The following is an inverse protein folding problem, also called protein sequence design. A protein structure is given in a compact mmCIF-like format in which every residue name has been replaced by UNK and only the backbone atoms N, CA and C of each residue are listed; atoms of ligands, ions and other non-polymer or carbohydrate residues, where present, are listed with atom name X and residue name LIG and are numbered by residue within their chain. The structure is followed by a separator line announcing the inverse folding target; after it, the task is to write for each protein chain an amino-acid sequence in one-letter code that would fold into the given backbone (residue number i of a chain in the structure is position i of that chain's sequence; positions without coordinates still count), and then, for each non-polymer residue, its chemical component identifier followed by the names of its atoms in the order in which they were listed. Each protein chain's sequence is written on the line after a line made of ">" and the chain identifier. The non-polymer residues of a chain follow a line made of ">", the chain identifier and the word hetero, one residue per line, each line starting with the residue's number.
data_IF_053269033614
#
_entry.id   IF_053269033614
#
_cell.length_a   1.000
_cell.length_b   1.000
_cell.length_c   1.000
_cell.angle_alpha   90.00
_cell.angle_beta   90.00
_cell.angle_gamma   90.00
#
_symmetry.space_group_name_H-M   'P 1'
#
loop_
_entity.id
_entity.type
_entity.pdbx_description
1 polymer ?
#
# COMPACT_ATOMS: atom_id res chain seq x y z
N UNK A 1 -5.71 8.67 4.12
CA UNK A 1 -5.84 7.32 4.47
C UNK A 1 -4.95 7.08 5.23
N UNK A 2 -4.40 5.87 5.88
CA UNK A 2 -3.63 5.60 7.25
C UNK A 2 -2.16 5.68 6.32
N UNK A 3 -2.43 5.09 5.34
CA UNK A 3 -1.25 4.18 4.69
C UNK A 3 0.10 5.45 4.41
N UNK A 4 -1.18 6.05 3.19
CA UNK A 4 -0.46 7.42 2.79
C UNK A 4 -0.17 7.95 3.10
N UNK A 5 -0.75 8.47 4.89
CA UNK A 5 0.15 9.43 5.88
C UNK A 5 1.00 8.95 6.18
N UNK A 6 0.97 7.45 6.62
CA UNK A 6 2.21 6.82 7.69
C UNK A 6 3.63 7.15 6.95
N UNK A 7 3.47 6.99 5.39
CA UNK A 7 4.76 6.78 4.72
C UNK A 7 5.48 8.11 4.52
N UNK A 8 4.61 9.19 4.44
CA UNK A 8 4.73 10.69 4.43
C UNK A 8 5.54 11.08 5.90
N UNK A 9 4.82 10.63 6.78
CA UNK A 9 5.60 10.58 8.28
C UNK A 9 6.80 10.60 8.48
N UNK A 10 7.16 9.24 8.13
CA UNK A 10 7.88 8.45 8.16
C UNK A 10 9.74 8.84 7.05
N UNK A 11 8.97 9.39 5.83
CA UNK A 11 10.05 9.79 5.17
C UNK A 11 10.22 11.24 5.10
N UNK A 12 9.48 12.12 5.84
CA UNK A 12 9.72 13.71 6.32
C UNK A 12 10.27 14.02 5.02
N UNK A 13 9.51 13.78 4.06
CA UNK A 13 9.78 14.12 2.25
C UNK A 13 8.02 14.41 1.97
N UNK A 14 8.19 16.19 1.62
CA UNK A 14 7.11 16.24 0.48
C UNK A 14 7.19 15.81 -0.26
N UNK A 15 6.68 14.89 -0.99
CA UNK A 15 6.64 14.16 -2.18
C UNK A 15 5.59 14.47 -3.36
N UNK A 16 5.76 15.02 -4.76
CA UNK A 16 4.34 15.43 -5.67
C UNK A 16 3.25 13.83 -5.19
N UNK A 17 2.28 14.19 -5.58
CA UNK A 17 1.02 13.56 -5.29
C UNK A 17 1.87 11.44 -6.31
N UNK A 18 1.96 11.53 -7.06
CA UNK A 18 2.18 10.42 -8.18
C UNK A 18 3.34 9.47 -7.18
N UNK A 19 4.58 10.25 -7.12
CA UNK A 19 5.78 9.73 -6.26
C UNK A 19 5.33 9.35 -4.74
N UNK A 20 4.07 10.11 -4.64
CA UNK A 20 3.82 9.42 -3.03
C UNK A 20 3.07 8.14 -3.36
N UNK A 21 2.48 7.71 -4.19
CA UNK A 21 1.71 6.41 -4.79
C UNK A 21 2.62 5.72 -4.71
N UNK A 22 3.53 5.87 -5.59
CA UNK A 22 4.60 4.96 -5.63
C UNK A 22 5.65 4.58 -4.37
N UNK A 23 5.67 5.23 -3.53
CA UNK A 23 6.52 5.05 -2.31
C UNK A 23 5.71 4.28 -1.08
N UNK A 24 4.41 4.56 -1.47
CA UNK A 24 3.12 4.17 -0.63
C UNK A 24 2.93 2.69 -0.91
N UNK A 25 2.91 2.59 -2.00
CA UNK A 25 2.44 0.41 -3.14
C UNK A 25 4.28 0.06 -2.87
N UNK A 26 4.95 0.34 -3.29
CA UNK A 26 6.16 -0.10 -3.04
C UNK A 26 6.43 -0.48 -1.51
N UNK A 27 6.08 0.47 -0.30
CA UNK A 27 6.40 -0.04 1.06
C UNK A 27 5.17 -1.23 1.44
N UNK A 28 3.83 -1.03 0.53
CA UNK A 28 3.39 -1.84 1.42
C UNK A 28 3.85 -3.66 0.16
N UNK A 29 4.45 -3.62 -0.83
CA UNK A 29 4.51 -4.92 -1.21
C UNK A 29 6.17 -5.13 -0.42
N UNK A 30 6.51 -4.61 -0.08
CA UNK A 30 7.70 -4.94 0.81
C UNK A 30 7.74 -5.41 1.82
N UNK A 31 5.95 -4.88 2.59
CA UNK A 31 5.83 -5.12 3.98
C UNK A 31 5.66 -6.68 3.76
N UNK A 32 4.88 -7.14 2.98
CA UNK A 32 4.80 -8.76 2.77
C UNK A 32 5.71 -9.63 2.26
N UNK A 33 6.75 -8.99 1.48
CA UNK A 33 7.76 -9.60 2.05
C UNK A 33 8.83 -10.02 3.10
N UNK A 34 8.67 -8.43 3.57
CA UNK A 34 9.13 -8.79 5.41
C UNK A 34 8.51 -9.75 6.28
N UNK A 35 7.25 -10.13 5.99
CA UNK A 35 6.47 -10.50 7.35
C UNK A 35 5.14 -11.51 6.82
N UNK A 36 5.93 -13.22 6.33
CA UNK A 36 4.65 -14.03 6.40
C UNK A 36 2.80 -13.78 6.86
N UNK A 37 3.12 -13.08 8.24
CA UNK A 37 1.68 -12.33 8.93
C UNK A 37 1.57 -11.14 8.34
N UNK A 38 2.05 -10.47 7.92
CA UNK A 38 1.57 -9.08 6.82
C UNK A 38 1.10 -9.40 5.90
N UNK A 39 1.65 -10.83 4.78
CA UNK A 39 1.23 -11.22 3.61
C UNK A 39 -0.09 -11.36 3.82
N UNK A 40 -0.31 -12.39 4.70
CA UNK A 40 -1.58 -12.91 5.09
C UNK A 40 -2.66 -12.31 5.43
N UNK A 41 -2.56 -11.14 6.06
CA UNK A 41 -3.63 -10.04 6.44
C UNK A 41 -4.00 -9.25 5.44
N UNK A 42 -2.48 -8.81 4.75
CA UNK A 42 -2.91 -8.07 3.86
C UNK A 42 -3.89 -8.72 2.43
N UNK A 43 -3.43 -10.22 1.85
CA UNK A 43 -3.76 -11.35 0.91
C UNK A 43 -5.18 -11.35 1.41
N UNK A 44 -5.56 -11.14 2.74
CA UNK A 44 -7.22 -11.28 3.61
C UNK A 44 -7.78 -10.23 2.94
N UNK A 45 -7.60 -9.24 3.22
CA UNK A 45 -7.79 -7.83 3.23
C UNK A 45 -8.65 -7.26 1.96
N UNK A 46 -7.66 -7.54 1.18
CA UNK A 46 -7.48 -7.64 -0.68
C UNK A 46 -8.82 -8.89 -1.55
N UNK A 47 -9.02 -9.60 -0.71
CA UNK A 47 -10.02 -10.97 -1.22
C UNK A 47 -11.18 -10.64 -0.80
N UNK A 48 -11.50 -10.25 0.84
CA UNK A 48 -12.84 -10.74 1.54
C UNK A 48 -13.54 -9.78 0.86
N UNK A 49 -14.99 -9.79 0.55
CA UNK A 49 -15.70 -8.97 -0.36
C UNK A 49 -16.14 -7.63 0.45
N UNK A 50 -15.98 -7.24 2.23
CA UNK A 50 -16.14 -6.50 2.73
C UNK A 50 -15.49 -5.48 3.15
N UNK A 51 -13.70 -6.30 3.34
CA UNK A 51 -13.04 -5.66 3.15
C UNK A 51 -12.50 -5.21 2.19
N UNK A 52 -12.05 -5.70 0.79
CA UNK A 52 -11.77 -5.17 -0.14
C UNK A 52 -13.08 -3.84 -1.09
N UNK A 53 -14.07 -4.38 -0.55
CA UNK A 53 -14.77 -3.25 -0.58
C UNK A 53 -14.84 -1.82 -0.20
N UNK A 54 -14.61 -2.26 1.07
CA UNK A 54 -13.95 -0.70 2.33
C UNK A 54 -12.22 -0.46 1.09
N UNK A 55 -11.75 -1.32 1.06
CA UNK A 55 -10.56 -0.53 0.50
C UNK A 55 -10.78 0.40 -0.99
N UNK A 56 -11.73 -0.17 -1.66
CA UNK A 56 -12.02 0.50 -3.00
C UNK A 56 -12.75 2.06 -2.53
N UNK A 57 -13.36 2.04 -1.93
CA UNK A 57 -14.38 3.00 -1.44
C UNK A 57 -13.45 3.93 -0.88
N UNK A 58 -12.51 3.82 0.00
CA UNK A 58 -11.56 4.46 0.83
C UNK A 58 -10.32 5.02 -0.10
N UNK A 59 -9.86 4.21 -1.36
CA UNK A 59 -8.90 4.28 -2.40
C UNK A 59 -9.38 5.45 -3.35
N UNK A 60 -10.56 4.62 -3.59
CA UNK A 60 -10.92 5.97 -5.26
C UNK A 60 -11.14 7.63 -5.07
N UNK A 61 -11.24 8.18 -3.61
CA UNK A 61 -11.38 9.54 -3.61
C UNK A 61 -9.91 10.07 -3.84
N UNK A 62 -8.93 9.60 -3.02
CA UNK A 62 -7.21 9.54 -3.51
C UNK A 62 -6.50 9.20 -4.71
N UNK A 63 -6.97 8.33 -5.46
CA UNK A 63 -6.33 8.00 -6.77
C UNK A 63 -7.39 9.20 -7.77
N UNK A 64 -8.37 9.74 -7.92
CA UNK A 64 -8.70 11.11 -8.51
C UNK A 64 -8.50 11.96 -8.05
N UNK A 65 -7.89 12.57 -6.45
CA UNK A 65 -7.04 13.49 -6.30
C UNK A 65 -5.68 13.49 -7.31
N UNK A 66 -5.06 12.04 -7.15
CA UNK A 66 -3.80 11.75 -7.47
C UNK A 66 -3.43 11.93 -8.75
N UNK A 67 -4.50 11.30 -9.98
CA UNK A 67 -4.60 11.02 -11.29
C UNK A 67 -5.39 11.69 -12.20
N UNK A 68 -6.56 12.45 -11.29
CA UNK A 68 -7.51 13.08 -11.83
C UNK A 68 -7.13 13.89 -13.18
N UNK A 69 -6.31 14.64 -13.22
CA UNK A 69 -5.50 15.57 -14.53
C UNK A 69 -5.33 14.67 -15.65
N UNK A 70 -5.78 13.00 -15.64
CA UNK A 70 -5.47 12.29 -16.46
C UNK A 70 -6.64 11.41 -17.36
N UNK A 71 -7.55 11.95 -16.64
CA UNK A 71 -8.81 11.81 -16.93
C UNK A 71 -9.26 13.02 -16.83
N UNK A 72 -9.77 13.76 -17.86
CA UNK A 72 -10.74 15.02 -17.18
C UNK A 72 -12.21 14.82 -16.99
N UNK A 73 -12.52 14.04 -18.11
CA UNK A 73 -13.86 13.33 -18.45
C UNK A 73 -14.63 11.84 -17.42
N UNK A 74 -13.59 11.87 -16.41
CA UNK A 74 -13.90 10.69 -15.63
C UNK A 74 -14.78 10.68 -14.15
N UNK A 75 -15.82 10.15 -13.93
CA UNK A 75 -16.49 10.38 -12.66
C UNK A 75 -15.74 9.51 -11.32
N UNK A 76 -16.52 9.64 -10.16
CA UNK A 76 -16.23 8.78 -9.20
C UNK A 76 -15.86 7.54 -9.26
N UNK A 77 -17.27 6.84 -9.74
CA UNK A 77 -17.88 5.31 -10.54
C UNK A 77 -16.34 5.45 -11.22
N UNK A 78 -15.51 5.75 -12.21
CA UNK A 78 -14.84 5.31 -13.18
C UNK A 78 -13.41 5.28 -12.44
N UNK A 79 -13.21 5.62 -11.75
CA UNK A 79 -12.11 5.56 -10.46
C UNK A 79 -11.96 4.55 -9.85
N UNK A 80 -13.17 4.14 -9.01
CA UNK A 80 -13.81 3.30 -8.40
C UNK A 80 -13.19 1.74 -8.68
N UNK A 81 -13.86 1.94 -10.42
CA UNK A 81 -13.93 0.61 -11.62
C UNK A 81 -12.58 0.39 -11.72
N UNK A 82 -11.51 1.42 -11.65
CA UNK A 82 -10.06 1.24 -12.12
C UNK A 82 -9.37 0.69 -10.87
N UNK A 83 -10.16 1.13 -9.63
CA UNK A 83 -9.50 0.87 -8.15
C UNK A 83 -9.57 -0.53 -8.25
N UNK A 84 -10.47 -1.23 -8.53
CA UNK A 84 -10.94 -2.54 -8.55
C UNK A 84 -9.46 -3.43 -9.18
N UNK A 85 -9.78 -2.86 -10.41
CA UNK A 85 -8.23 -3.71 -11.30
C UNK A 85 -6.73 -3.17 -10.14
N UNK A 86 -6.61 -2.02 -10.72
CA UNK A 86 -5.30 -1.89 -9.85
C UNK A 86 -5.44 -2.99 -8.15
N UNK A 87 -6.28 -2.68 -7.52
CA UNK A 87 -6.34 -3.63 -6.26
C UNK A 87 -6.36 -4.91 -6.27
N UNK A 88 -6.50 -5.74 -7.47
CA UNK A 88 -5.90 -6.83 -7.85
C UNK A 88 -4.74 -7.06 -8.20
N UNK A 89 -4.32 -6.54 -9.28
CA UNK A 89 -2.29 -6.27 -9.37
C UNK A 89 -1.57 -6.62 -7.82
N UNK A 90 -1.99 -5.67 -7.07
CA UNK A 90 -1.36 -5.59 -5.75
C UNK A 90 -1.62 -6.62 -4.87
N UNK A 91 -3.37 -7.46 -5.01
CA UNK A 91 -3.11 -8.51 -4.28
C UNK A 91 -2.38 -9.68 -4.98
N UNK A 92 -2.25 -9.72 -6.38
CA UNK A 92 -1.17 -10.70 -7.10
C UNK A 92 -0.18 -10.61 -6.73
N UNK A 93 0.43 -9.57 -6.75
CA UNK A 93 1.82 -9.44 -6.48
C UNK A 93 2.40 -10.06 -5.17
N UNK A 94 1.57 -8.85 -4.30
CA UNK A 94 1.67 -9.57 -2.58
C UNK A 94 1.73 -11.08 -2.78
N UNK A 95 0.69 -11.65 -3.35
CA UNK A 95 0.59 -13.26 -3.14
C UNK A 95 1.86 -14.03 -3.89
N UNK A 96 2.52 -13.87 -5.06
CA UNK A 96 3.16 -14.31 -5.68
C UNK A 96 4.74 -13.98 -4.30
N UNK A 97 5.54 -14.54 -3.75
CA UNK A 97 6.65 -14.60 -2.95
C UNK A 97 8.14 -13.47 -4.25
N UNK A 98 8.99 -13.43 -3.79
CA UNK A 98 9.74 -13.40 -4.18
C UNK A 98 11.12 -14.55 -3.99
N UNK A 99 11.61 -14.87 -5.35
CA UNK A 99 12.89 -15.64 -5.41
C UNK A 99 13.81 -15.03 -6.10
N UNK A 100 14.85 -16.29 -6.28
CA UNK A 100 16.21 -15.64 -7.25
C UNK A 100 15.72 -15.21 -8.65
N UNK A 101 14.91 -15.41 -9.54
CA UNK A 101 14.99 -15.14 -10.61
C UNK A 101 13.38 -13.90 -10.65
N UNK A 102 12.73 -13.59 -9.04
CA UNK A 102 11.39 -12.75 -9.63
C UNK A 102 11.78 -12.08 -8.16
N UNK A 103 13.20 -10.76 -7.66
CA UNK A 103 13.40 -10.43 -6.90
C UNK A 103 12.75 -9.07 -6.38
N UNK A 104 12.61 -8.76 -5.07
CA UNK A 104 11.73 -7.63 -5.00
C UNK A 104 11.73 -6.39 -5.90
N UNK A 105 13.03 -5.81 -6.48
CA UNK A 105 12.69 -4.51 -7.33
C UNK A 105 12.52 -5.03 -8.67
N UNK A 106 11.95 -5.68 -8.61
CA UNK A 106 11.51 -6.62 -10.09
C UNK A 106 10.13 -6.47 -9.95
N UNK A 107 9.52 -7.14 -9.07
CA UNK A 107 8.31 -6.97 -8.35
C UNK A 107 7.41 -5.54 -8.47
N UNK A 108 8.12 -4.44 -7.70
CA UNK A 108 8.60 -2.81 -7.47
C UNK A 108 7.57 -2.38 -8.89
N UNK A 109 8.77 -2.53 -9.61
CA UNK A 109 8.85 -2.22 -11.33
C UNK A 109 7.70 -2.66 -11.89
N UNK A 110 7.50 -4.16 -11.75
CA UNK A 110 6.14 -4.46 -12.22
C UNK A 110 4.66 -4.15 -12.14
N UNK A 111 5.17 -4.28 -10.69
CA UNK A 111 3.44 -2.95 -10.36
C UNK A 111 3.39 -1.88 -10.42
N UNK A 112 4.11 -1.20 -10.41
CA UNK A 112 4.21 0.51 -10.58
C UNK A 112 4.35 0.98 -12.29
N UNK A 113 4.83 -0.16 -12.86
CA UNK A 113 4.52 -0.03 -14.08
C UNK A 113 3.40 -0.37 -14.76
N UNK A 114 2.39 -1.21 -14.50
CA UNK A 114 1.39 -1.33 -14.80
C UNK A 114 0.49 -0.46 -14.54
N UNK A 115 0.45 -0.15 -13.23
CA UNK A 115 -1.06 0.70 -12.34
C UNK A 115 -0.54 1.95 -13.01
N UNK A 116 0.63 2.34 -12.87
CA UNK A 116 0.81 3.75 -13.34
C UNK A 116 0.45 3.74 -15.26
N UNK A 117 0.32 2.75 -15.75
CA UNK A 117 -0.29 2.97 -17.07
C UNK A 117 -1.80 2.83 -16.79
N UNK A 118 -2.38 1.89 -16.33
CA UNK A 118 -3.86 2.36 -15.56
C UNK A 118 -4.21 3.65 -15.83
N UNK A 119 -3.09 4.09 -15.36
CA UNK A 119 -3.76 5.71 -14.59
C UNK A 119 -2.99 6.78 -15.60
N UNK A 120 -2.57 6.34 -16.98
CA UNK A 120 -2.54 7.56 -17.84
C UNK A 120 -1.30 7.70 -17.83
N UNK A 121 -0.32 7.10 -16.64
CA UNK A 121 0.58 8.10 -16.45
C UNK A 121 1.64 8.25 -17.27
N UNK A 122 2.35 9.47 -17.89
CA UNK A 122 3.43 9.69 -19.23
C UNK A 122 4.82 8.66 -18.70
N UNK A 123 5.68 8.16 -20.08
CA UNK A 123 6.31 7.22 -20.03
C UNK A 123 7.56 7.57 -19.19
N UNK A 124 7.54 9.17 -19.76
CA UNK A 124 8.84 9.93 -19.60
C UNK A 124 8.98 9.86 -17.56
N UNK A 125 7.59 10.32 -17.32
CA UNK A 125 7.37 10.31 -15.29
C UNK A 125 7.47 8.95 -15.00
N UNK A 126 6.99 8.06 -15.92
CA UNK A 126 6.91 6.60 -14.94
C UNK A 126 8.30 6.47 -15.06
N UNK A 127 9.06 6.20 -16.12
CA UNK A 127 10.58 6.72 -15.78
C UNK A 127 11.65 6.71 -14.41
N UNK A 128 11.16 8.43 -14.98
CA UNK A 128 11.58 9.06 -13.55
C UNK A 128 11.05 8.18 -12.10
N UNK A 129 10.17 7.92 -11.70
CA UNK A 129 9.23 7.75 -10.93
C UNK A 129 9.71 6.10 -10.44
N UNK A 130 10.01 5.59 -11.44
CA UNK A 130 10.65 4.03 -11.15
C UNK A 130 12.27 3.85 -10.67
N UNK A 131 13.00 4.90 -11.35
CA UNK A 131 14.45 5.35 -11.19
C UNK A 131 14.54 6.03 -9.38
N UNK A 132 13.33 6.88 -9.11
CA UNK A 132 13.34 7.64 -8.03
C UNK A 132 12.71 6.17 -7.00
N UNK A 133 12.27 5.87 -7.27
CA UNK A 133 12.02 4.17 -6.22
C UNK A 133 13.32 3.38 -6.16
N UNK A 134 14.12 3.34 -7.29
CA UNK A 134 15.17 2.48 -7.46
C UNK A 134 16.42 3.03 -6.67
N UNK A 135 16.30 4.38 -6.08
CA UNK A 135 17.10 5.20 -5.63
C UNK A 135 16.95 5.23 -4.19
N UNK A 136 15.94 4.65 -3.41
CA UNK A 136 15.43 4.72 -2.13
C UNK A 136 15.99 2.87 -1.40
N UNK A 137 16.46 2.83 -0.35
CA UNK A 137 16.58 2.02 0.29
C UNK A 137 15.25 1.47 1.11
N UNK A 138 14.39 1.06 0.35
CA UNK A 138 13.16 0.77 0.43
C UNK A 138 12.87 -0.70 1.47
N UNK A 139 13.78 -1.46 1.60
CA UNK A 139 13.99 -2.23 2.44
C UNK A 139 13.55 -1.64 3.84
N UNK A 140 14.67 -0.56 3.81
CA UNK A 140 14.65 -0.06 5.53
C UNK A 140 13.47 1.03 5.29
N UNK A 141 13.38 1.61 4.90
CA UNK A 141 11.78 2.80 4.87
C UNK A 141 10.49 1.77 5.77
N UNK A 142 9.87 0.46 4.85
CA UNK A 142 9.20 -0.64 4.67
C UNK A 142 10.01 -1.09 6.80
N UNK A 143 11.15 -1.34 6.64
CA UNK A 143 11.13 -2.04 8.18
C UNK A 143 10.73 -0.69 9.32
N UNK A 144 10.98 0.37 8.92
CA UNK A 144 10.82 1.19 9.94
C UNK A 144 9.05 1.60 10.40
N UNK A 145 8.34 1.16 8.73
CA UNK A 145 6.92 1.11 8.88
C UNK A 145 6.33 0.23 9.99
N UNK A 146 6.75 -1.25 9.53
CA UNK A 146 6.54 -2.37 9.74
C UNK A 146 6.66 -2.09 11.75
N UNK A 147 7.44 -2.01 12.03
CA UNK A 147 7.77 -2.00 13.56
C UNK A 147 7.18 -0.75 14.38
N UNK A 148 6.69 0.55 13.94
CA UNK A 148 5.97 1.37 14.17
C UNK A 148 4.48 0.73 14.22
N UNK A 149 3.66 -0.17 12.99
CA UNK A 149 2.17 -1.02 13.12
C UNK A 149 2.24 -2.13 13.99
N UNK A 150 3.74 -2.90 14.57
CA UNK A 150 3.71 -3.61 15.26
C UNK A 150 3.04 -3.12 17.20
N UNK A 151 4.00 -1.77 16.83
CA UNK A 151 3.92 -1.19 18.49
C UNK A 151 2.37 -0.37 18.29
N UNK A 152 2.08 -0.14 17.42
CA UNK A 152 0.31 0.68 17.46
C UNK A 152 -0.15 -0.71 17.97
N UNK A 153 -0.14 -2.19 17.15
CA UNK A 153 -0.86 -2.81 17.41
C UNK A 153 -0.44 -3.36 18.82
N UNK A 154 0.66 -3.51 19.22
CA UNK A 154 0.66 -4.02 21.03
C UNK A 154 0.26 -3.02 21.67
N UNK A 155 0.04 -1.62 21.84
CA UNK A 155 -0.33 -1.04 22.60
C UNK A 155 -2.05 -1.31 22.33
N UNK A 156 -2.60 -1.52 21.59
CA UNK A 156 -3.95 -1.70 21.42
C UNK A 156 -4.41 -3.04 21.86
N UNK A 157 -3.67 -4.17 22.19
CA UNK A 157 -3.40 -5.45 22.32
C UNK A 157 -3.54 -5.29 23.93
N UNK A 158 -2.53 -4.45 24.43
CA UNK A 158 -2.16 -4.51 26.08
C UNK A 158 -3.18 -3.77 26.53
N UNK A 159 -4.19 -2.74 25.72
CA UNK A 159 -5.23 -2.06 26.61
C UNK A 159 -6.24 -2.64 26.89
N UNK A 160 -6.77 -3.58 25.56
CA UNK A 160 -7.90 -4.85 25.36
C UNK A 160 -7.50 -5.97 26.59
N UNK A 161 -6.12 -6.15 26.44
CA UNK A 161 -5.74 -7.61 27.57
C UNK A 161 -6.10 -7.05 29.17
N UNK A 162 -5.57 -5.22 29.05
CA UNK A 162 -5.69 -4.68 30.95
C UNK A 162 -7.34 -4.63 30.73
N UNK A 163 -8.46 -4.61 29.93
CA UNK A 163 -9.68 -4.30 30.20
C UNK A 163 -10.44 -5.69 30.63
N UNK A 164 -9.63 -6.78 29.44
CA UNK A 164 -10.13 -8.41 29.91
C UNK A 164 -9.66 -8.64 31.33
N UNK A 165 -8.63 -8.53 31.56
CA UNK A 165 -7.92 -9.20 32.83
C UNK A 165 -8.53 -8.47 33.85
N UNK A 166 -9.00 -7.38 33.89
CA UNK A 166 -9.77 -6.69 35.59
C UNK A 166 -11.45 -7.71 35.02
N UNK A 167 -11.71 -7.54 34.30
CA UNK A 167 -12.85 -8.72 33.81
C UNK A 167 -13.27 -9.91 34.65
N UNK A 168 -11.92 -10.80 34.34
CA UNK A 168 -11.58 -11.95 34.72
C UNK A 168 -11.19 -11.67 36.29
N UNK A 169 -10.47 -10.73 36.66
CA UNK A 169 -10.10 -10.71 37.88
C UNK A 169 -11.50 -10.69 38.75
N UNK A 170 -12.44 -9.99 38.39
CA UNK A 170 -13.74 -9.38 38.59
C UNK A 170 -14.23 -10.88 39.41
N UNK A 171 -14.49 -11.74 38.49
CA UNK A 171 -15.26 -13.08 38.48
C UNK A 171 -14.31 -14.23 39.34
#
# INVERSE_FOLDING_TARGET
>A
GGQFGMARSIADIKLPPVYAYAVETAIQLTLTELNENLREIYIEAYSLPETSEYIYLHTTAELKQIFGANFPDYSDSDFYEMEIGTAGLMRNYMARKCDIHFPLERKLSRFLTAAMRVYRVPEDELAKVLAFIQSLDIKAIATKVMYKLFAMLEMKYDFRLSKDGETEVTR
#
